data_IF_728101661147
#
_entry.id   IF_728101661147
#
_cell.length_a   1.000
_cell.length_b   1.000
_cell.length_c   1.000
_cell.angle_alpha   90.00
_cell.angle_beta   90.00
_cell.angle_gamma   90.00
#
_symmetry.space_group_name_H-M   'P 1'
#
loop_
_entity.id
_entity.type
_entity.pdbx_description
1 polymer ?
#
# COMPACT_ATOMS: atom_id res chain seq x y z
N UNK A 1 20.52 23.40 8.12
CA UNK A 1 20.45 22.61 6.90
C UNK A 1 20.44 20.81 7.30
N UNK A 2 19.89 20.38 8.51
CA UNK A 2 19.77 19.03 8.62
C UNK A 2 18.11 18.95 8.22
N UNK A 3 17.01 19.74 8.49
CA UNK A 3 15.89 19.79 8.01
C UNK A 3 14.87 19.57 6.69
N UNK A 4 16.18 20.07 6.04
CA UNK A 4 15.85 20.18 4.41
C UNK A 4 16.03 18.87 3.82
N UNK A 5 16.72 17.99 4.35
CA UNK A 5 17.05 16.80 3.68
C UNK A 5 15.97 15.66 3.87
N UNK A 6 15.55 15.82 4.68
CA UNK A 6 14.45 14.62 5.13
C UNK A 6 13.25 14.83 4.50
N UNK A 7 12.89 16.09 4.31
CA UNK A 7 11.59 16.69 3.82
C UNK A 7 11.55 16.07 2.14
N UNK A 8 12.83 16.65 1.30
CA UNK A 8 13.24 15.98 0.17
C UNK A 8 13.46 14.42 -0.26
N UNK A 9 13.45 13.26 0.86
CA UNK A 9 13.90 12.46 0.11
C UNK A 9 11.98 11.39 0.02
N UNK A 10 11.84 11.94 -1.41
CA UNK A 10 11.01 11.11 -2.28
C UNK A 10 11.29 9.39 -1.74
N UNK A 11 11.00 8.52 -0.57
CA UNK A 11 10.44 7.50 -0.83
C UNK A 11 9.42 7.14 -0.82
N UNK A 12 9.08 6.34 -2.67
CA UNK A 12 7.81 6.22 -3.29
C UNK A 12 6.75 5.45 -2.30
N UNK A 13 7.61 4.19 -1.69
CA UNK A 13 6.88 3.32 -1.19
C UNK A 13 6.34 3.64 0.38
N UNK A 14 6.85 4.74 1.09
CA UNK A 14 6.20 5.11 1.94
C UNK A 14 4.90 6.28 1.35
N UNK A 15 5.44 7.17 0.75
CA UNK A 15 4.00 8.09 -0.45
C UNK A 15 2.94 7.40 -0.64
N UNK A 16 3.26 6.61 -1.63
CA UNK A 16 2.18 5.91 -2.16
C UNK A 16 1.58 4.78 -1.28
N UNK A 17 2.38 4.17 -0.18
CA UNK A 17 1.65 3.49 0.58
C UNK A 17 0.78 4.32 1.63
N UNK A 18 1.41 4.81 2.20
CA UNK A 18 0.51 6.11 3.08
C UNK A 18 -0.85 6.23 2.38
N UNK A 19 -1.12 7.07 1.19
CA UNK A 19 -2.16 7.43 0.61
C UNK A 19 -2.79 6.08 0.18
N UNK A 20 -2.02 4.73 0.48
CA UNK A 20 -3.28 3.52 0.40
C UNK A 20 -4.03 3.57 1.54
N UNK A 21 -2.84 3.58 2.37
CA UNK A 21 -3.24 3.19 3.56
C UNK A 21 -4.34 3.79 4.03
N UNK A 22 -4.44 5.25 4.02
CA UNK A 22 -5.12 6.18 4.21
C UNK A 22 -6.80 5.80 3.67
N UNK A 23 -6.80 5.88 2.39
CA UNK A 23 -7.94 5.62 1.07
C UNK A 23 -8.39 4.25 1.86
N UNK A 24 -7.53 3.05 2.14
CA UNK A 24 -8.29 1.71 2.40
C UNK A 24 -8.74 2.27 3.88
N UNK A 25 -8.29 3.15 4.99
CA UNK A 25 -9.18 3.55 6.13
C UNK A 25 -10.34 4.44 6.04
N UNK A 26 -10.63 4.76 4.64
CA UNK A 26 -10.98 5.83 4.81
C UNK A 26 -12.82 5.29 4.42
N UNK A 27 -13.26 3.99 3.68
CA UNK A 27 -14.23 3.76 3.44
C UNK A 27 -15.07 3.50 4.76
N UNK A 28 -14.04 2.93 6.28
CA UNK A 28 -15.00 2.75 7.38
C UNK A 28 -15.69 4.55 8.06
N UNK A 29 -15.02 5.50 7.24
CA UNK A 29 -15.39 6.90 7.68
C UNK A 29 -16.10 7.21 6.88
N UNK A 30 -16.78 6.89 5.92
CA UNK A 30 -18.06 6.82 5.27
C UNK A 30 -19.27 6.43 5.46
N UNK A 31 -20.24 7.67 6.12
CA UNK A 31 -21.74 7.63 6.61
C UNK A 31 -22.60 7.37 5.81
N UNK A 32 -22.45 7.15 4.34
CA UNK A 32 -23.55 6.49 3.52
C UNK A 32 -23.01 4.87 3.54
N UNK A 33 -22.09 3.93 4.50
CA UNK A 33 -21.82 2.65 3.86
C UNK A 33 -22.05 2.00 5.24
N UNK A 34 -22.50 0.69 5.14
CA UNK A 34 -22.50 0.12 6.72
C UNK A 34 -20.98 -0.72 6.99
N UNK A 35 -20.88 -0.78 8.28
CA UNK A 35 -19.45 -1.78 7.92
C UNK A 35 -18.88 -2.87 7.23
N UNK A 36 -20.10 -3.90 7.07
CA UNK A 36 -20.13 -4.83 6.01
C UNK A 36 -20.06 -4.28 4.30
N UNK A 37 -20.39 -3.09 4.31
CA UNK A 37 -20.06 -2.86 2.98
C UNK A 37 -18.45 -2.29 2.65
N UNK A 38 -18.56 -0.96 3.56
CA UNK A 38 -17.11 -0.98 4.28
C UNK A 38 -16.13 -1.96 3.63
N UNK A 39 -15.80 -3.02 4.69
CA UNK A 39 -15.35 -4.15 4.79
C UNK A 39 -14.90 -4.86 3.27
N UNK A 40 -16.28 -5.29 2.77
CA UNK A 40 -16.10 -5.35 1.48
C UNK A 40 -15.63 -5.07 0.28
N UNK A 41 -15.36 -3.53 0.32
CA UNK A 41 -14.98 -2.33 -0.59
C UNK A 41 -13.81 -2.13 -0.64
N UNK A 42 -13.11 -2.55 0.88
CA UNK A 42 -12.14 -2.34 1.34
C UNK A 42 -10.86 -3.52 0.90
N UNK A 43 -11.59 -4.69 1.05
CA UNK A 43 -11.06 -5.99 0.48
C UNK A 43 -11.07 -6.33 -1.12
N UNK A 44 -12.27 -5.58 -1.41
CA UNK A 44 -12.02 -5.91 -3.41
C UNK A 44 -11.09 -4.73 -3.75
N UNK A 45 -10.86 -3.76 -2.92
CA UNK A 45 -9.44 -2.47 -3.67
C UNK A 45 -8.02 -2.99 -3.29
N UNK A 46 -8.39 -3.99 -2.29
CA UNK A 46 -6.69 -4.47 -1.85
C UNK A 46 -6.00 -5.65 -2.43
N UNK A 47 -7.83 -6.67 -2.72
CA UNK A 47 -7.12 -7.59 -3.55
C UNK A 47 -6.56 -7.21 -5.04
N UNK A 48 -7.70 -6.19 -6.05
CA UNK A 48 -7.11 -5.74 -6.81
C UNK A 48 -5.75 -5.22 -6.91
N UNK A 49 -5.47 -4.09 -6.03
CA UNK A 49 -3.75 -3.82 -6.08
C UNK A 49 -2.81 -4.54 -5.91
N UNK A 50 -3.16 -5.99 -4.82
CA UNK A 50 -2.42 -7.25 -4.96
C UNK A 50 -2.16 -7.71 -6.31
N UNK A 51 -3.28 -8.23 -7.22
CA UNK A 51 -3.47 -8.54 -8.49
C UNK A 51 -2.00 -7.46 -9.49
N UNK A 52 -2.77 -6.45 -9.61
CA UNK A 52 -1.67 -5.53 -10.15
C UNK A 52 -0.03 -5.68 -9.57
N UNK A 53 0.31 -5.55 -8.28
CA UNK A 53 1.52 -5.79 -7.75
C UNK A 53 2.11 -7.38 -8.15
N UNK A 54 1.42 -8.25 -8.54
CA UNK A 54 1.51 -9.61 -8.66
C UNK A 54 2.40 -9.18 -10.03
N UNK A 55 1.10 -9.07 -11.17
CA UNK A 55 1.63 -9.13 -12.43
C UNK A 55 2.53 -8.15 -12.70
N UNK A 56 3.02 -6.77 -12.13
CA UNK A 56 3.82 -6.19 -11.94
C UNK A 56 5.36 -7.22 -11.80
N UNK A 57 5.15 -7.96 -10.95
CA UNK A 57 6.58 -9.03 -10.70
C UNK A 57 6.49 -9.72 -12.03
N UNK A 58 5.40 -10.40 -12.11
CA UNK A 58 4.95 -11.29 -12.93
C UNK A 58 6.24 -10.82 -14.76
N UNK A 59 5.76 -9.75 -14.55
CA UNK A 59 6.29 -9.16 -15.92
C UNK A 59 7.71 -8.63 -16.25
N UNK A 60 8.20 -8.07 -15.40
CA UNK A 60 9.36 -7.62 -15.04
C UNK A 60 10.67 -8.36 -14.27
N UNK A 61 10.01 -9.32 -13.93
CA UNK A 61 11.13 -10.70 -13.01
C UNK A 61 11.16 -11.89 -13.70
N UNK A 62 9.86 -12.32 -13.70
CA UNK A 62 9.17 -13.75 -14.26
C UNK A 62 9.17 -13.34 -15.76
N UNK A 63 9.14 -12.50 -16.79
CA UNK A 63 8.91 -11.99 -17.78
C UNK A 63 7.77 -12.72 -18.31
N UNK A 64 6.51 -12.27 -17.90
CA UNK A 64 5.16 -12.33 -18.75
C UNK A 64 5.16 -12.02 -19.65
N UNK A 65 4.60 -12.55 -20.60
CA UNK A 65 4.22 -12.21 -21.83
C UNK A 65 2.61 -11.59 -21.82
N UNK A 66 1.74 -11.16 -22.92
CA UNK A 66 0.37 -10.62 -22.73
C UNK A 66 -0.60 -11.81 -22.26
N UNK A 67 -0.43 -13.01 -23.04
CA UNK A 67 -0.74 -14.13 -22.74
C UNK A 67 -0.47 -14.90 -21.65
N UNK A 68 0.33 -14.97 -20.85
CA UNK A 68 0.11 -15.28 -19.14
C UNK A 68 -0.36 -14.39 -18.30
N UNK A 69 -0.32 -12.81 -18.87
CA UNK A 69 -1.00 -11.67 -17.92
C UNK A 69 -2.41 -11.86 -17.96
N UNK A 70 -3.02 -12.00 -19.09
CA UNK A 70 -4.22 -12.25 -19.29
C UNK A 70 -4.49 -13.40 -18.54
N UNK A 71 -4.20 -14.69 -19.09
CA UNK A 71 -4.12 -16.54 -18.03
C UNK A 71 -4.38 -15.77 -16.77
N UNK A 72 -2.99 -15.02 -16.48
CA UNK A 72 -3.23 -14.83 -14.59
C UNK A 72 -4.33 -14.33 -14.17
N UNK A 73 -4.68 -13.13 -14.63
CA UNK A 73 -5.87 -12.18 -14.37
C UNK A 73 -7.18 -13.01 -14.60
N UNK A 74 -7.58 -13.80 -15.68
CA UNK A 74 -8.91 -14.73 -16.00
C UNK A 74 -8.93 -15.72 -14.31
N UNK A 75 -7.57 -16.08 -13.78
CA UNK A 75 -7.98 -17.37 -12.30
C UNK A 75 -8.98 -16.58 -11.61
N UNK A 76 -8.44 -15.20 -11.40
CA UNK A 76 -8.68 -14.28 -10.34
C UNK A 76 -10.54 -13.40 -10.88
N UNK A 77 -11.01 -13.99 -11.62
CA UNK A 77 -12.19 -13.25 -12.48
C UNK A 77 -12.09 -11.77 -13.80
N UNK A 78 -11.01 -11.90 -13.51
CA UNK A 78 -11.33 -10.96 -14.71
C UNK A 78 -10.90 -10.85 -15.96
N UNK A 79 -12.05 -11.46 -16.38
CA UNK A 79 -12.11 -12.05 -18.18
C UNK A 79 -12.02 -11.39 -19.65
N UNK A 80 -11.84 -9.90 -19.32
CA UNK A 80 -11.54 -8.97 -20.42
C UNK A 80 -10.47 -9.28 -21.03
N UNK A 81 -9.82 -9.94 -22.40
CA UNK A 81 -8.33 -9.26 -22.60
C UNK A 81 -8.56 -8.34 -22.57
N UNK A 82 -9.29 -7.53 -23.46
CA UNK A 82 -8.95 -6.07 -24.13
C UNK A 82 -8.44 -4.97 -22.42
N UNK A 83 -8.95 -5.46 -21.37
CA UNK A 83 -8.65 -4.53 -19.92
C UNK A 83 -7.85 -4.93 -19.48
N UNK A 84 -7.30 -5.90 -19.65
CA UNK A 84 -5.99 -7.30 -19.12
C UNK A 84 -5.00 -6.34 -20.23
N UNK A 85 -5.24 -6.12 -21.71
CA UNK A 85 -3.96 -5.63 -22.14
C UNK A 85 -3.80 -4.29 -21.82
N UNK A 86 -4.75 -3.63 -21.42
CA UNK A 86 -4.65 -2.12 -21.19
C UNK A 86 -4.14 -2.15 -20.10
N UNK A 87 -3.84 -3.01 -18.88
CA UNK A 87 -3.35 -2.74 -17.53
C UNK A 87 -1.69 -3.33 -18.14
N UNK A 88 -1.78 -4.81 -18.81
CA UNK A 88 -0.57 -5.06 -19.13
C UNK A 88 0.48 -3.81 -19.89
N UNK A 89 0.02 -2.66 -20.98
CA UNK A 89 0.57 -1.64 -21.09
C UNK A 89 0.95 -0.75 -20.47
N UNK A 90 0.01 -0.63 -19.28
CA UNK A 90 0.47 0.14 -17.80
C UNK A 90 1.60 0.08 -17.00
N UNK A 91 1.88 -1.13 -17.17
CA UNK A 91 2.95 -2.25 -16.20
C UNK A 91 4.05 -1.89 -16.88
N UNK A 92 4.29 -2.31 -18.49
CA UNK A 92 5.38 -2.00 -18.81
C UNK A 92 5.82 -0.63 -19.15
N UNK A 93 4.79 0.18 -19.10
CA UNK A 93 5.35 1.70 -18.84
C UNK A 93 5.88 2.04 -17.76
N UNK A 94 5.55 1.33 -16.73
CA UNK A 94 6.13 1.93 -15.38
C UNK A 94 6.37 0.69 -14.38
N UNK A 95 7.85 0.27 -14.41
CA UNK A 95 8.19 -0.98 -13.72
C UNK A 95 8.03 -0.65 -12.07
N UNK A 96 7.44 -1.34 -11.44
CA UNK A 96 7.22 -1.73 -9.51
C UNK A 96 6.60 -0.36 -9.79
N UNK A 97 5.72 0.32 -10.45
CA UNK A 97 5.18 1.00 -9.76
C UNK A 97 4.11 0.68 -8.69
N UNK A 98 3.09 -0.71 -8.86
CA UNK A 98 2.07 -1.05 -8.52
C UNK A 98 2.92 -1.68 -6.84
N UNK A 99 4.01 -2.22 -6.97
CA UNK A 99 4.42 -2.88 -5.48
C UNK A 99 4.75 -1.21 -4.71
N UNK A 100 4.79 -0.07 -5.36
CA UNK A 100 4.94 1.00 -4.52
C UNK A 100 3.69 1.47 -3.64
N UNK A 101 2.76 1.32 -4.02
CA UNK A 101 1.31 1.25 -3.54
C UNK A 101 1.02 -0.11 -2.69
N UNK A 102 1.16 -0.75 -3.07
CA UNK A 102 0.73 -2.52 -2.31
C UNK A 102 1.52 -2.79 -0.75
N UNK A 103 3.20 -3.09 -1.63
CA UNK A 103 3.96 -3.14 -0.72
C UNK A 103 3.93 -2.32 0.69
N UNK A 104 4.07 -0.62 -0.03
CA UNK A 104 3.99 0.16 0.85
C UNK A 104 2.82 0.29 1.78
N UNK A 105 1.17 -0.43 1.21
CA UNK A 105 0.30 -0.31 2.11
C UNK A 105 0.22 -1.29 3.60
N UNK A 106 1.08 -2.20 3.22
CA UNK A 106 1.23 -3.62 3.82
C UNK A 106 2.48 -3.77 4.56
N UNK A 107 3.34 -2.55 4.31
CA UNK A 107 4.35 -2.00 5.32
C UNK A 107 3.82 -1.27 6.69
N UNK A 108 2.69 -0.25 6.40
CA UNK A 108 2.18 0.35 7.35
C UNK A 108 1.24 -0.25 7.73
N UNK A 109 1.06 -1.95 7.51
CA UNK A 109 0.01 -2.15 8.36
C UNK A 109 0.94 -2.95 9.32
N UNK A 110 1.88 -3.42 8.41
CA UNK A 110 3.05 -4.47 10.12
C UNK A 110 3.40 -3.12 11.13
N UNK A 111 3.58 -2.20 10.59
CA UNK A 111 3.94 -1.22 11.56
C UNK A 111 3.03 -0.65 12.43
N UNK A 112 1.79 -0.71 11.69
CA UNK A 112 0.60 -0.51 13.25
C UNK A 112 0.24 -1.80 13.88
N UNK A 113 0.35 -3.08 13.61
CA UNK A 113 0.33 -4.16 14.08
C UNK A 113 1.31 -4.54 15.27
N UNK A 114 2.61 -3.56 14.94
CA UNK A 114 3.92 -3.71 15.99
C UNK A 114 3.11 -2.78 17.15
N UNK A 115 2.81 -1.67 16.17
CA UNK A 115 2.52 -0.44 17.20
C UNK A 115 1.01 -1.15 18.46
N UNK A 116 -0.17 -1.57 17.98
CA UNK A 116 -0.67 -2.02 18.65
C UNK A 116 -0.75 -2.88 19.92
N UNK A 117 0.41 -4.60 19.42
CA UNK A 117 1.34 -4.95 20.21
C UNK A 117 1.79 -4.42 21.32
N UNK A 118 2.65 -3.46 20.65
CA UNK A 118 3.69 -2.46 22.25
C UNK A 118 2.21 -1.78 23.08
N UNK A 119 1.30 -1.58 22.51
CA UNK A 119 0.86 -0.55 23.35
C UNK A 119 -0.56 -1.05 24.35
N UNK A 120 -0.92 -2.07 23.44
CA UNK A 120 -1.70 -3.06 24.20
C UNK A 120 -3.08 -2.15 24.05
N UNK A 121 -3.42 -2.20 25.58
CA UNK A 121 -5.10 -1.62 25.77
C UNK A 121 -4.84 0.09 25.85
N UNK A 122 -3.38 0.79 25.30
CA UNK A 122 -3.42 1.90 25.14
C UNK A 122 -3.45 2.25 24.04
N UNK A 123 -3.88 1.44 23.07
CA UNK A 123 -3.67 1.66 21.51
C UNK A 123 -4.04 3.03 21.54
N UNK A 124 -3.45 3.93 20.38
CA UNK A 124 -4.08 5.01 19.50
C UNK A 124 -4.42 5.55 18.25
N UNK A 125 -4.85 5.05 17.40
CA UNK A 125 -4.95 5.51 16.01
C UNK A 125 -4.13 6.73 15.64
N UNK A 126 -4.98 7.94 16.61
CA UNK A 126 -4.16 9.05 16.08
C UNK A 126 -2.63 8.95 16.18
N UNK A 127 -2.24 8.51 17.76
CA UNK A 127 -1.00 8.67 18.08
C UNK A 127 0.09 7.70 16.90
N UNK A 128 -0.84 6.74 16.39
CA UNK A 128 0.05 6.40 15.79
C UNK A 128 0.35 6.66 14.54
N UNK A 129 -0.62 7.34 13.75
CA UNK A 129 -0.64 8.08 12.58
C UNK A 129 0.78 9.13 12.94
N UNK A 130 0.78 9.94 13.84
CA UNK A 130 1.47 11.01 14.12
C UNK A 130 3.06 10.47 14.42
N UNK A 131 2.86 9.24 14.89
CA UNK A 131 4.58 8.84 14.87
C UNK A 131 4.89 8.53 13.76
N UNK A 132 4.41 8.09 12.95
CA UNK A 132 4.76 7.70 11.39
C UNK A 132 5.20 9.14 10.59
N UNK A 133 4.29 9.81 10.67
CA UNK A 133 4.20 11.20 10.05
C UNK A 133 5.54 12.16 10.62
N UNK A 134 5.35 12.05 11.86
CA UNK A 134 6.85 13.11 12.33
C UNK A 134 8.21 12.37 11.88
N UNK A 135 8.26 11.02 11.33
CA UNK A 135 9.34 10.50 11.01
C UNK A 135 9.47 10.91 9.32
N UNK A 136 8.49 11.15 8.34
CA UNK A 136 8.18 11.27 7.30
C UNK A 136 8.66 10.23 5.96
N UNK A 137 8.56 10.59 4.94
CA UNK A 137 9.37 9.69 3.97
C UNK A 137 10.19 8.90 4.02
N UNK A 138 10.72 8.08 4.85
CA UNK A 138 11.65 7.02 4.61
C UNK A 138 11.58 5.43 4.43
N UNK A 139 12.94 4.74 4.20
CA UNK A 139 12.71 3.42 4.31
C UNK A 139 11.87 3.04 5.69
N UNK A 140 10.81 2.06 5.23
CA UNK A 140 10.52 1.39 6.33
C UNK A 140 11.17 1.02 7.66
N UNK A 141 12.23 0.14 7.73
CA UNK A 141 13.28 0.31 8.48
C UNK A 141 13.46 1.24 9.34
N UNK A 142 13.83 2.49 9.05
CA UNK A 142 13.92 3.65 9.59
C UNK A 142 12.73 4.43 10.25
N UNK A 143 11.65 4.21 9.65
CA UNK A 143 10.44 4.70 10.06
C UNK A 143 9.95 3.53 11.20
N UNK A 144 10.33 2.41 10.96
CA UNK A 144 10.03 1.69 12.70
C UNK A 144 11.04 2.09 13.84
N UNK A 145 12.47 2.34 13.28
CA UNK A 145 13.22 2.91 14.18
C UNK A 145 13.04 4.03 15.21
N UNK A 146 12.68 5.12 14.56
CA UNK A 146 12.45 6.50 14.86
C UNK A 146 10.76 6.50 14.88
N UNK A 147 10.02 5.85 14.87
CA UNK A 147 8.64 6.61 15.07
C UNK A 147 8.25 5.93 16.96
N UNK A 148 9.57 5.36 16.98
CA UNK A 148 8.84 5.04 19.06
C UNK A 148 10.10 6.44 19.65
N UNK A 149 10.58 7.19 18.82
CA UNK A 149 11.16 8.35 19.65
C UNK A 149 10.58 9.15 20.33
N UNK A 150 9.36 9.33 19.87
CA UNK A 150 8.39 10.45 20.37
C UNK A 150 7.94 10.24 21.74
N UNK A 151 8.43 9.32 22.22
CA UNK A 151 7.37 8.37 23.83
C UNK A 151 7.84 8.50 24.38
N UNK A 152 8.69 10.17 24.61
CA UNK A 152 9.31 10.33 26.05
C UNK A 152 8.81 11.68 26.67
#
# INVERSE_FOLDING_TARGET
GSEMCIRDSNFGGYVEGWATYAEMGSYYLADSLTREQAVLLQKNSSILLALYALADMGIHYDGWNRMDTVKFFKEYGVGSAEIVNQIYDLIIGSPGNYLKYYIGYVEFLELKKKWVEKKGENFSQKEFHKAVLDVGPAPFELVEKYMWQGEK
#
